data_IF_697525009518
#
_entry.id   IF_697525009518
#
_cell.length_a   1.000
_cell.length_b   1.000
_cell.length_c   1.000
_cell.angle_alpha   90.00
_cell.angle_beta   90.00
_cell.angle_gamma   90.00
#
_symmetry.space_group_name_H-M   'P 1'
#
loop_
_entity.id
_entity.type
_entity.pdbx_description
1 polymer ?
#
# COMPACT_ATOMS: atom_id res chain seq x y z
N UNK A 1 -6.30 -12.61 33.98
CA UNK A 1 -5.81 -11.02 33.55
C UNK A 1 -5.58 -11.58 31.96
N UNK A 2 -6.06 -11.48 31.06
CA UNK A 2 -5.64 -11.43 29.87
C UNK A 2 -4.91 -10.13 29.52
N UNK A 3 -3.36 -10.33 29.78
CA UNK A 3 -2.63 -9.77 28.65
C UNK A 3 -2.60 -10.09 27.36
N UNK A 4 -3.24 -9.24 26.47
CA UNK A 4 -3.01 -9.39 25.00
C UNK A 4 -1.74 -8.61 24.49
N UNK A 5 -0.92 -9.48 24.76
CA UNK A 5 0.26 -8.77 24.05
C UNK A 5 -0.65 -8.66 22.76
N UNK A 6 -0.71 -6.92 22.20
CA UNK A 6 -0.42 -6.50 20.96
C UNK A 6 0.93 -6.63 20.28
N UNK A 7 1.16 -7.00 20.09
CA UNK A 7 2.20 -7.00 18.91
C UNK A 7 1.59 -6.61 17.79
N UNK A 8 2.08 -5.56 17.75
CA UNK A 8 1.69 -4.51 16.70
C UNK A 8 2.68 -4.74 15.98
N UNK A 9 2.10 -5.34 15.03
CA UNK A 9 3.10 -5.85 14.17
C UNK A 9 3.90 -4.26 13.00
N UNK A 10 5.30 -4.60 12.78
CA UNK A 10 6.10 -3.39 11.99
C UNK A 10 4.78 -2.80 11.00
N UNK A 11 4.15 -3.43 10.15
CA UNK A 11 3.05 -3.12 8.96
C UNK A 11 2.11 -2.40 9.92
N UNK A 12 1.58 -2.89 10.87
CA UNK A 12 0.13 -2.07 11.63
C UNK A 12 0.73 -0.62 11.82
N UNK A 13 2.06 -0.98 12.50
CA UNK A 13 2.75 0.59 12.97
C UNK A 13 3.29 1.62 11.75
N UNK A 14 3.22 1.02 10.88
CA UNK A 14 3.41 1.51 9.50
C UNK A 14 2.32 2.40 8.45
N UNK A 15 0.83 1.29 8.74
CA UNK A 15 -0.31 1.59 8.82
C UNK A 15 -0.60 2.98 9.51
N UNK A 16 -0.44 2.86 11.10
CA UNK A 16 -0.68 3.85 11.76
C UNK A 16 -0.13 5.20 11.50
N UNK A 17 1.32 5.21 11.26
CA UNK A 17 2.03 6.31 11.06
C UNK A 17 1.33 6.88 9.84
N UNK A 18 1.30 6.46 8.46
CA UNK A 18 0.85 6.76 7.16
C UNK A 18 -0.50 7.40 7.34
N UNK A 19 -1.24 6.53 8.14
CA UNK A 19 -3.20 7.34 8.37
C UNK A 19 -3.02 8.17 9.08
N UNK A 20 -1.72 8.45 10.29
CA UNK A 20 -1.80 9.93 11.01
C UNK A 20 -1.02 10.82 9.80
N UNK A 21 -0.04 10.58 9.13
CA UNK A 21 0.72 11.46 8.40
C UNK A 21 -0.17 12.12 7.16
N UNK A 22 -0.90 11.53 6.19
CA UNK A 22 -2.21 11.80 5.56
C UNK A 22 -3.33 12.18 6.08
N UNK A 23 -3.69 12.26 7.29
CA UNK A 23 -4.90 12.69 8.10
C UNK A 23 -4.11 14.01 8.81
N UNK A 24 -3.39 14.05 9.54
CA UNK A 24 -2.74 15.48 10.24
C UNK A 24 -2.39 16.46 9.58
N UNK A 25 -2.01 16.10 7.90
CA UNK A 25 -1.66 17.30 7.43
C UNK A 25 -2.21 18.00 6.65
N UNK A 26 -4.11 17.65 6.30
CA UNK A 26 -4.78 18.62 5.65
C UNK A 26 -6.11 18.68 5.87
N UNK A 27 -6.24 20.50 5.57
CA UNK A 27 -6.65 20.99 6.29
C UNK A 27 -8.79 20.33 6.21
N UNK A 28 -9.39 20.33 6.97
CA UNK A 28 -10.59 19.62 6.57
C UNK A 28 -11.56 20.08 5.93
N UNK A 29 -11.19 19.99 4.99
CA UNK A 29 -12.21 20.37 3.52
C UNK A 29 -11.42 19.80 2.16
N UNK A 30 -10.65 19.19 2.20
CA UNK A 30 -10.02 19.40 0.95
C UNK A 30 -10.09 17.86 0.57
N UNK A 31 -10.62 18.45 -1.20
CA UNK A 31 -11.42 17.78 -1.74
C UNK A 31 -9.81 16.58 -2.43
N UNK A 32 -9.04 16.61 -2.47
CA UNK A 32 -7.85 15.99 -2.53
C UNK A 32 -7.61 14.54 -1.99
N UNK A 33 -8.30 14.47 -1.04
CA UNK A 33 -8.49 12.89 0.12
C UNK A 33 -9.22 12.27 -1.07
N UNK A 34 -10.57 12.78 -1.42
CA UNK A 34 -11.44 12.33 -1.90
C UNK A 34 -11.11 11.18 -3.20
N UNK A 35 -10.42 11.77 -3.86
CA UNK A 35 -9.52 11.12 -4.91
C UNK A 35 -8.50 9.81 -5.10
N UNK A 36 -8.02 9.77 -4.22
CA UNK A 36 -7.28 8.58 -3.45
C UNK A 36 -7.63 7.23 -3.95
N UNK A 37 -7.23 6.67 -4.63
CA UNK A 37 -7.19 5.07 -4.76
C UNK A 37 -7.54 4.42 -3.01
N UNK A 38 -8.72 3.70 -2.85
CA UNK A 38 -9.03 2.71 -1.64
C UNK A 38 -7.47 1.93 -2.01
N UNK A 39 -6.87 1.51 -0.95
CA UNK A 39 -5.91 0.81 -0.39
C UNK A 39 -6.00 -0.62 0.70
N UNK A 40 -6.00 -1.76 0.06
CA UNK A 40 -5.40 -2.79 0.87
C UNK A 40 -4.02 -3.47 1.27
N UNK A 41 -3.98 -3.32 2.78
CA UNK A 41 -2.47 -4.22 2.68
C UNK A 41 -2.51 -5.24 3.29
N UNK A 42 -1.70 -6.15 3.31
CA UNK A 42 -1.69 -7.41 3.32
C UNK A 42 -0.41 -8.03 4.02
N UNK A 43 -0.21 -8.42 4.73
CA UNK A 43 0.87 -8.85 5.05
C UNK A 43 1.09 -10.68 5.89
N UNK A 44 1.95 -11.47 5.26
CA UNK A 44 1.98 -12.96 5.12
C UNK A 44 3.16 -12.85 6.19
N UNK A 45 3.58 -14.36 6.18
CA UNK A 45 4.90 -14.97 7.19
C UNK A 45 6.05 -14.44 6.09
N UNK A 46 5.54 -14.10 4.54
CA UNK A 46 7.19 -13.94 3.57
C UNK A 46 6.93 -12.92 2.67
N UNK A 47 5.96 -12.14 2.81
CA UNK A 47 5.71 -10.98 1.68
C UNK A 47 4.01 -9.99 2.01
N UNK A 48 4.38 -9.07 1.91
CA UNK A 48 3.60 -7.96 2.22
C UNK A 48 2.68 -7.99 0.42
N UNK A 49 1.50 -6.97 0.47
CA UNK A 49 0.62 -6.94 -0.67
C UNK A 49 0.18 -5.71 -0.68
N UNK A 50 0.31 -4.72 -1.21
CA UNK A 50 -0.34 -3.69 -1.45
C UNK A 50 -1.56 -3.95 -2.87
N UNK A 51 -2.73 -3.28 -2.46
CA UNK A 51 -4.04 -3.83 -3.25
C UNK A 51 -4.32 -2.07 -3.26
N UNK A 52 -4.27 -1.66 -4.63
CA UNK A 52 -4.91 -0.45 -4.86
C UNK A 52 -6.24 -0.78 -5.62
N UNK A 53 -7.46 0.00 -5.68
CA UNK A 53 -8.21 -0.13 -6.16
C UNK A 53 -8.39 1.05 -7.00
N UNK A 54 -8.48 0.50 -8.54
CA UNK A 54 -8.06 1.71 -9.54
C UNK A 54 -8.36 1.33 -10.99
N UNK A 55 -10.14 1.28 -10.99
CA UNK A 55 -10.89 0.73 -12.07
C UNK A 55 -10.48 1.45 -13.69
N UNK A 56 -10.92 1.12 -14.35
CA UNK A 56 -11.20 2.54 -15.89
C UNK A 56 -9.95 2.86 -16.70
N UNK A 57 -8.63 2.12 -16.10
CA UNK A 57 -7.47 2.11 -16.60
C UNK A 57 -6.76 1.22 -17.42
N UNK A 58 -5.78 1.61 -18.06
CA UNK A 58 -4.38 0.43 -18.47
C UNK A 58 -3.03 0.10 -18.25
N UNK A 59 -2.63 -0.54 -17.99
CA UNK A 59 -1.41 -0.73 -17.06
C UNK A 59 -0.19 -0.21 -17.57
N UNK A 60 -0.13 0.39 -18.65
CA UNK A 60 0.75 1.39 -19.52
C UNK A 60 0.29 2.80 -18.58
N UNK A 61 -0.58 3.21 -17.83
CA UNK A 61 -1.13 4.48 -17.11
C UNK A 61 -0.46 4.84 -15.91
N UNK A 62 0.00 3.67 -15.08
CA UNK A 62 0.79 3.37 -13.85
C UNK A 62 2.40 3.55 -13.81
N UNK A 63 2.52 4.28 -13.06
CA UNK A 63 4.32 4.60 -12.96
C UNK A 63 4.79 4.08 -11.27
N UNK A 64 5.43 3.43 -11.04
CA UNK A 64 6.01 2.66 -9.73
C UNK A 64 7.60 2.67 -9.37
N UNK A 65 7.64 3.97 -8.87
CA UNK A 65 9.21 4.35 -8.69
C UNK A 65 9.62 3.98 -6.99
N UNK A 66 10.71 3.35 -6.67
CA UNK A 66 11.19 3.06 -5.32
C UNK A 66 12.34 4.00 -5.56
N UNK A 67 12.32 5.09 -4.40
CA UNK A 67 13.37 5.48 -3.43
C UNK A 67 13.66 5.32 -2.36
N UNK A 68 14.91 4.53 -2.10
CA UNK A 68 15.28 3.55 -0.88
C UNK A 68 14.24 2.93 -0.62
N UNK A 69 13.63 2.86 0.70
CA UNK A 69 12.15 2.51 1.07
C UNK A 69 10.94 2.89 0.89
N UNK A 70 11.49 4.19 0.05
CA UNK A 70 9.41 4.77 -0.07
C UNK A 70 9.19 4.56 -1.87
N UNK A 71 8.24 3.86 -1.40
CA UNK A 71 7.49 2.95 -2.69
C UNK A 71 6.46 4.19 -3.18
N UNK A 72 6.67 4.54 -4.45
CA UNK A 72 5.64 5.71 -5.07
C UNK A 72 4.80 5.05 -6.33
N UNK A 73 3.53 5.02 -6.00
CA UNK A 73 2.77 4.77 -7.44
C UNK A 73 1.65 6.30 -7.62
N UNK A 74 2.16 6.02 -8.87
CA UNK A 74 1.49 7.54 -9.72
C UNK A 74 0.68 6.74 -10.60
N UNK A 75 -0.43 7.23 -11.05
CA UNK A 75 -1.44 7.28 -12.31
C UNK A 75 -1.65 8.79 -12.95
N UNK A 76 -1.05 9.37 -14.14
CA UNK A 76 -1.00 10.59 -14.46
C UNK A 76 -1.64 10.08 -16.16
N UNK A 77 -2.77 9.91 -15.65
CA UNK A 77 -4.35 9.74 -16.92
C UNK A 77 -5.45 10.74 -16.17
N UNK A 78 -6.02 11.67 -16.94
CA UNK A 78 -7.76 12.28 -16.74
C UNK A 78 -8.14 11.67 -17.66
N UNK A 79 -9.48 11.45 -17.23
CA UNK A 79 -10.28 10.70 -18.57
C UNK A 79 -11.53 11.63 -18.18
N UNK A 80 -11.24 12.66 -19.48
CA UNK A 80 -12.10 14.18 -19.60
C UNK A 80 -13.50 13.95 -20.31
N UNK A 81 -14.24 12.91 -19.72
CA UNK A 81 -15.33 12.81 -20.37
C UNK A 81 -16.44 13.94 -20.06
N UNK A 82 -17.05 14.51 -21.18
CA UNK A 82 -17.85 15.93 -21.49
C UNK A 82 -19.29 14.91 -20.95
N UNK A 83 -19.51 14.44 -19.78
CA UNK A 83 -20.41 13.36 -19.52
C UNK A 83 -21.42 14.53 -18.31
N UNK A 84 -22.27 14.83 -18.44
CA UNK A 84 -23.14 15.43 -17.15
C UNK A 84 -23.72 14.43 -16.09
N UNK A 85 -23.18 14.37 -14.87
CA UNK A 85 -23.50 13.61 -14.06
C UNK A 85 -24.71 13.90 -13.20
N UNK A 86 -25.97 13.11 -13.00
CA UNK A 86 -27.05 13.71 -11.94
C UNK A 86 -26.41 13.45 -10.46
N UNK A 87 -25.67 12.32 -10.18
CA UNK A 87 -25.14 12.13 -9.22
C UNK A 87 -23.40 11.24 -9.69
N UNK A 88 -22.29 11.89 -8.68
CA UNK A 88 -21.16 11.25 -8.85
C UNK A 88 -20.31 11.48 -7.97
N UNK A 89 -19.90 9.68 -7.34
CA UNK A 89 -19.15 9.29 -6.12
C UNK A 89 -17.92 9.41 -6.45
N UNK A 90 -17.81 8.52 -7.81
CA UNK A 90 -15.83 8.77 -8.01
C UNK A 90 -15.76 8.92 -9.43
N UNK A 91 -14.41 9.44 -9.61
CA UNK A 91 -14.01 9.88 -10.87
C UNK A 91 -12.26 9.05 -11.08
N UNK A 92 -12.06 8.80 -12.17
CA UNK A 92 -11.14 8.59 -13.33
C UNK A 92 -9.59 9.80 -13.26
N UNK A 93 -9.50 10.40 -11.86
CA UNK A 93 -8.51 11.27 -11.64
C UNK A 93 -7.26 10.75 -11.58
N UNK A 94 -6.19 11.99 -11.74
CA UNK A 94 -4.80 11.31 -11.42
C UNK A 94 -4.51 11.29 -10.15
N UNK A 95 -3.12 10.46 -9.57
CA UNK A 95 -3.20 10.69 -8.17
C UNK A 95 -2.16 10.25 -7.96
N UNK A 96 -1.23 10.16 -6.71
CA UNK A 96 0.59 9.71 -6.60
C UNK A 96 -0.18 9.41 -4.75
N UNK A 97 0.18 8.29 -5.44
CA UNK A 97 0.46 7.36 -3.62
C UNK A 97 1.63 6.74 -3.12
N UNK A 98 2.15 7.35 -1.74
CA UNK A 98 3.11 6.46 -1.29
C UNK A 98 3.31 5.65 -0.50
N UNK A 99 4.57 4.56 -0.19
CA UNK A 99 4.57 3.56 1.12
C UNK A 99 5.59 3.86 1.69
N UNK A 100 6.01 4.09 2.74
CA UNK A 100 7.07 3.84 3.35
C UNK A 100 7.32 2.25 3.80
N UNK A 101 8.27 1.56 2.96
CA UNK A 101 8.52 -0.02 3.38
C UNK A 101 8.98 -0.19 4.23
N UNK A 102 9.29 -1.42 5.08
CA UNK A 102 9.69 -1.64 6.42
C UNK A 102 11.21 -2.02 5.72
N UNK A 103 12.21 -1.66 7.09
CA UNK A 103 13.91 -2.25 6.06
C UNK A 103 13.95 -3.84 6.12
N UNK A 104 12.96 -4.94 6.76
CA UNK A 104 13.02 -6.02 6.76
C UNK A 104 12.03 -6.35 4.57
N UNK A 105 11.50 -5.11 4.42
CA UNK A 105 11.41 -5.80 2.86
C UNK A 105 12.34 -5.66 1.80
N UNK A 106 12.54 -7.02 1.41
CA UNK A 106 13.44 -7.17 -0.04
C UNK A 106 13.39 -6.40 -1.46
N UNK A 107 13.67 -4.87 -0.87
CA UNK A 107 13.88 -4.78 -2.52
C UNK A 107 13.90 -4.51 -3.57
N UNK A 108 14.96 -5.90 -3.74
CA UNK A 108 14.94 -6.49 -5.17
C UNK A 108 14.13 -7.54 -5.67
N UNK A 109 12.74 -7.48 -4.83
CA UNK A 109 11.71 -8.91 -4.90
C UNK A 109 10.32 -8.24 -5.14
N UNK A 110 10.30 -7.25 -5.69
CA UNK A 110 9.12 -6.36 -6.15
C UNK A 110 8.42 -6.92 -7.48
N UNK A 111 7.11 -7.00 -7.37
CA UNK A 111 6.34 -7.29 -8.23
C UNK A 111 5.05 -6.65 -8.79
N UNK A 112 5.03 -5.93 -9.25
CA UNK A 112 4.02 -5.27 -9.78
C UNK A 112 2.58 -6.37 -11.16
N UNK A 113 1.26 -6.15 -10.43
CA UNK A 113 0.54 -6.80 -11.79
C UNK A 113 -1.38 -5.45 -11.66
N UNK A 114 -1.72 -5.98 -12.79
CA UNK A 114 -2.53 -4.90 -12.66
C UNK A 114 -3.87 -5.62 -13.47
N UNK A 115 -4.46 -6.20 -13.21
CA UNK A 115 -5.98 -6.64 -13.08
C UNK A 115 -7.38 -6.61 -13.21
N UNK A 116 -8.19 -6.46 -13.39
CA UNK A 116 -9.29 -6.43 -12.71
C UNK A 116 -10.11 -5.36 -12.16
N UNK A 117 -8.89 -3.74 -12.87
CA UNK A 117 -8.95 -2.64 -12.00
C UNK A 117 -8.34 -2.61 -10.38
N UNK A 118 -7.61 -4.03 -10.16
CA UNK A 118 -6.63 -3.86 -8.97
C UNK A 118 -5.66 -3.82 -9.38
N UNK A 119 -4.55 -3.14 -9.13
CA UNK A 119 -2.80 -2.97 -9.02
C UNK A 119 -2.61 -3.59 -8.04
N UNK A 120 -2.12 -4.54 -8.30
CA UNK A 120 -1.93 -5.25 -6.69
C UNK A 120 0.18 -5.67 -6.81
N UNK A 121 0.41 -5.04 -5.63
CA UNK A 121 2.34 -5.09 -6.06
C UNK A 121 2.91 -5.90 -4.42
N UNK A 122 3.73 -7.07 -4.62
CA UNK A 122 4.34 -7.90 -3.95
C UNK A 122 5.46 -7.92 -3.72
N UNK A 123 5.78 -7.57 -2.24
CA UNK A 123 7.12 -7.41 -1.75
C UNK A 123 7.73 -8.29 -1.07
N UNK A 124 8.10 -9.10 -1.06
CA UNK A 124 8.60 -10.59 -0.77
C UNK A 124 9.45 -9.25 1.08
N UNK A 125 9.81 -10.18 1.91
CA UNK A 125 10.19 -10.27 3.21
C UNK A 125 11.54 -10.33 2.94
N UNK A 126 12.57 -10.12 3.84
CA UNK A 126 14.40 -10.56 3.68
C UNK A 126 14.07 -12.11 4.78
N UNK A 127 15.08 -12.65 3.76
CA UNK A 127 15.24 -13.85 4.85
C UNK A 127 15.50 -14.14 6.35
N UNK A 128 16.29 -12.96 6.42
CA UNK A 128 16.32 -13.07 8.44
C UNK A 128 14.80 -12.14 9.12
N UNK A 129 14.07 -11.73 8.16
CA UNK A 129 13.02 -11.39 8.95
C UNK A 129 11.87 -12.38 9.08
N UNK A 130 11.96 -13.61 8.27
CA UNK A 130 10.64 -14.78 7.95
C UNK A 130 10.64 -15.40 9.80
N UNK A 131 9.72 -15.76 10.41
CA UNK A 131 9.99 -16.39 11.44
C UNK A 131 10.13 -17.88 11.30
N UNK A 132 10.94 -18.04 11.99
CA UNK A 132 11.54 -19.33 11.96
C UNK A 132 10.86 -20.46 13.15
N UNK A 133 10.91 -21.58 12.70
CA UNK A 133 10.16 -22.91 13.57
C UNK A 133 10.79 -22.58 14.81
N UNK A 134 9.89 -22.85 15.87
CA UNK A 134 10.67 -23.00 17.08
C UNK A 134 11.90 -24.27 17.63
N UNK A 135 12.86 -23.66 17.68
CA UNK A 135 14.10 -24.70 18.02
C UNK A 135 14.14 -24.96 19.38
N UNK A 136 14.11 -26.11 19.83
CA UNK A 136 14.45 -26.45 21.34
C UNK A 136 16.02 -26.97 21.32
N UNK A 137 16.42 -26.23 22.18
CA UNK A 137 18.14 -26.46 22.32
C UNK A 137 18.33 -27.25 23.60
N UNK A 138 19.33 -28.09 23.44
CA UNK A 138 19.81 -29.44 24.43
C UNK A 138 20.99 -28.61 25.05
N UNK A 139 21.07 -28.98 26.33
CA UNK A 139 21.55 -28.28 27.60
C UNK A 139 22.63 -29.95 27.33
N UNK A 140 23.98 -29.01 27.05
CA UNK A 140 24.71 -29.77 27.50
C UNK A 140 25.12 -30.57 29.09
#
# INVERSE_FOLDING_TARGET
MNTLNNYITPFESLLGNWLNDELIGLPVGDHSIRNLPDVNLIENDNSFTIELAAPGFDKKDFSIELDNYNLSISLDKSINDNVKYNKKEFDYSSFTRSFKLPKYADLNKIKAAYQNGILKISIAKKKEAITLPVKSIKIA
#
